data_IF_276103615347
#
_entry.id   IF_276103615347
#
_cell.length_a   1.000
_cell.length_b   1.000
_cell.length_c   1.000
_cell.angle_alpha   90.00
_cell.angle_beta   90.00
_cell.angle_gamma   90.00
#
_symmetry.space_group_name_H-M   'P 1'
#
loop_
_entity.id
_entity.type
_entity.pdbx_description
1 polymer ?
#
# COMPACT_ATOMS: atom_id res chain seq x y z
N UNK A 1 29.85 -4.66 6.69
CA UNK A 1 29.23 -4.82 5.66
C UNK A 1 30.83 -5.88 5.14
N UNK A 2 29.55 -6.87 5.28
CA UNK A 2 30.46 -8.62 5.00
C UNK A 2 29.97 -8.40 3.76
N UNK A 3 31.39 -8.64 2.40
CA UNK A 3 31.30 -9.00 1.44
C UNK A 3 31.41 -10.28 1.11
N UNK A 4 29.60 -10.76 0.47
CA UNK A 4 29.49 -11.79 0.65
C UNK A 4 30.27 -12.44 -0.30
N UNK A 5 30.98 -13.76 0.78
CA UNK A 5 32.12 -14.19 -0.61
C UNK A 5 31.16 -15.14 -1.40
N UNK A 6 32.45 -15.80 -2.73
CA UNK A 6 32.05 -16.44 -4.09
C UNK A 6 31.15 -17.84 -3.20
N UNK A 7 31.87 -18.09 -1.70
CA UNK A 7 31.10 -19.52 -1.19
C UNK A 7 29.67 -19.22 -0.78
N UNK A 8 29.22 -18.13 -0.48
CA UNK A 8 27.64 -17.79 0.07
C UNK A 8 27.08 -17.59 -1.16
N UNK A 9 27.50 -17.11 -2.30
CA UNK A 9 26.58 -16.86 -3.04
C UNK A 9 26.31 -18.52 -4.17
N UNK A 10 27.54 -19.21 -3.88
CA UNK A 10 27.19 -20.35 -4.28
C UNK A 10 26.23 -21.21 -3.61
N UNK A 11 26.22 -20.65 -2.36
CA UNK A 11 25.29 -21.70 -0.88
C UNK A 11 23.73 -21.52 -1.29
N UNK A 12 23.34 -19.68 -1.67
CA UNK A 12 22.29 -19.30 -1.91
C UNK A 12 21.84 -19.87 -3.38
N UNK A 13 22.72 -19.87 -4.19
CA UNK A 13 21.80 -20.24 -5.60
C UNK A 13 21.72 -21.96 -5.26
N UNK A 14 22.25 -22.23 -4.31
CA UNK A 14 21.48 -24.27 -4.19
C UNK A 14 20.17 -24.19 -3.91
N UNK A 15 20.10 -23.49 -3.09
CA UNK A 15 18.74 -23.15 -2.49
C UNK A 15 17.65 -22.34 -3.25
N UNK A 16 18.00 -21.20 -3.80
CA UNK A 16 16.79 -20.34 -4.11
C UNK A 16 17.55 -20.32 -5.85
N UNK A 17 17.18 -21.17 -6.43
CA UNK A 17 17.37 -21.27 -7.89
C UNK A 17 16.93 -20.60 -9.04
N UNK A 18 15.96 -19.83 -8.46
CA UNK A 18 15.66 -18.58 -9.06
C UNK A 18 15.68 -17.44 -8.76
N UNK A 19 16.89 -16.79 -8.24
CA UNK A 19 17.14 -15.56 -7.56
C UNK A 19 18.82 -15.41 -7.99
N UNK A 20 18.56 -14.33 -9.16
CA UNK A 20 20.48 -13.74 -8.89
C UNK A 20 20.55 -12.62 -8.31
N UNK A 21 22.21 -12.89 -7.53
CA UNK A 21 22.65 -11.91 -7.38
C UNK A 21 22.68 -10.77 -8.15
N UNK A 22 21.67 -9.45 -8.08
CA UNK A 22 21.60 -8.08 -8.61
C UNK A 22 22.36 -7.23 -8.57
N UNK A 23 22.87 -7.19 -6.97
CA UNK A 23 24.46 -6.11 -6.48
C UNK A 23 23.94 -5.90 -5.03
N UNK A 24 24.41 -5.24 -4.51
CA UNK A 24 24.17 -4.52 -3.34
C UNK A 24 23.90 -3.25 -2.38
N UNK A 25 23.42 -3.24 -1.24
CA UNK A 25 22.68 -2.36 -0.26
C UNK A 25 23.15 -2.29 0.72
N UNK A 26 23.21 -0.99 1.01
CA UNK A 26 23.97 -0.47 2.62
C UNK A 26 23.05 0.57 3.44
N UNK A 27 23.28 1.05 4.39
CA UNK A 27 22.69 1.74 5.31
C UNK A 27 23.20 3.35 5.03
N UNK A 28 22.73 4.22 4.98
CA UNK A 28 23.36 5.43 5.42
C UNK A 28 22.54 6.90 4.88
N UNK A 29 23.12 7.83 4.44
CA UNK A 29 23.04 9.10 4.53
C UNK A 29 23.25 9.26 2.17
N UNK A 30 23.24 10.54 1.65
CA UNK A 30 23.43 10.15 0.22
C UNK A 30 24.73 9.30 -0.08
N UNK A 31 25.18 8.70 -1.30
CA UNK A 31 25.97 8.25 -1.94
C UNK A 31 27.62 8.65 -1.24
N UNK A 32 28.58 8.16 -0.65
CA UNK A 32 29.98 8.98 -0.92
C UNK A 32 30.85 8.03 -1.82
N UNK A 33 32.01 8.49 -1.16
CA UNK A 33 33.64 7.60 -1.98
C UNK A 33 33.63 6.57 -1.57
N UNK A 34 33.21 5.90 -0.47
CA UNK A 34 33.13 4.94 0.36
C UNK A 34 32.22 3.88 -0.31
N UNK A 35 31.01 4.30 -0.64
CA UNK A 35 30.22 3.82 -1.70
C UNK A 35 30.84 3.26 -3.13
N UNK A 36 31.09 4.37 -3.68
CA UNK A 36 32.02 3.88 -4.95
C UNK A 36 33.28 3.07 -4.67
N UNK A 37 33.77 3.11 -3.69
CA UNK A 37 34.59 2.22 -3.85
C UNK A 37 34.19 0.32 -3.55
N UNK A 38 33.47 -0.02 -2.57
CA UNK A 38 32.70 -0.72 -2.84
C UNK A 38 32.29 -1.01 -3.95
N UNK A 39 31.54 -0.42 -4.31
CA UNK A 39 31.33 -0.57 -5.49
C UNK A 39 31.76 -1.20 -7.25
N UNK A 40 33.21 -0.74 -7.41
CA UNK A 40 33.69 -1.28 -7.94
C UNK A 40 34.56 -2.65 -7.33
N UNK A 41 34.58 -2.89 -6.41
CA UNK A 41 34.82 -3.97 -5.88
C UNK A 41 33.56 -5.34 -6.15
N UNK A 42 32.47 -5.10 -6.45
CA UNK A 42 31.36 -5.87 -6.80
C UNK A 42 31.22 -5.99 -8.50
N UNK A 43 31.99 -5.08 -8.88
CA UNK A 43 31.91 -4.81 -10.22
C UNK A 43 33.00 -5.65 -10.65
N UNK A 44 33.70 -6.57 -10.06
CA UNK A 44 34.69 -7.48 -10.71
C UNK A 44 33.93 -8.97 -10.28
N UNK A 45 32.95 -9.19 -9.12
CA UNK A 45 31.62 -10.32 -9.46
C UNK A 45 30.84 -9.95 -10.03
N UNK A 46 30.16 -9.01 -10.24
CA UNK A 46 28.88 -8.96 -11.80
C UNK A 46 29.10 -7.72 -12.88
N UNK A 47 28.84 -8.04 -13.75
CA UNK A 47 29.49 -6.78 -14.54
C UNK A 47 28.48 -5.68 -14.86
N UNK A 48 27.39 -5.82 -14.08
CA UNK A 48 26.50 -4.15 -13.34
C UNK A 48 25.78 -4.45 -12.12
N UNK A 49 26.49 -4.57 -11.39
CA UNK A 49 25.09 -4.44 -10.03
C UNK A 49 24.64 -3.30 -9.52
N UNK A 50 23.55 -3.49 -8.98
CA UNK A 50 22.81 -2.38 -8.72
C UNK A 50 23.40 -2.16 -7.57
N UNK A 51 22.81 -0.77 -6.93
CA UNK A 51 23.40 -0.30 -5.31
C UNK A 51 22.20 0.45 -5.37
N UNK A 52 21.77 0.04 -3.35
CA UNK A 52 20.62 0.36 -3.21
C UNK A 52 21.43 0.78 -1.77
N UNK A 53 20.58 2.10 -1.63
CA UNK A 53 21.07 2.97 -0.08
C UNK A 53 20.16 3.10 0.43
N UNK A 54 19.87 2.36 1.64
CA UNK A 54 18.76 2.82 2.96
C UNK A 54 19.33 3.64 3.62
N UNK A 55 18.12 4.06 3.90
CA UNK A 55 18.45 5.34 5.34
C UNK A 55 16.70 5.20 6.47
N UNK A 56 17.38 4.30 7.43
CA UNK A 56 16.62 4.20 8.65
C UNK A 56 15.36 5.59 9.18
N UNK A 57 16.32 6.37 9.03
CA UNK A 57 15.91 7.48 9.45
C UNK A 57 15.57 8.72 8.27
N UNK A 58 15.25 8.22 7.27
CA UNK A 58 14.05 8.56 6.04
C UNK A 58 13.17 8.45 5.52
N UNK A 59 12.06 8.91 5.11
CA UNK A 59 11.15 8.06 4.41
C UNK A 59 11.57 7.20 2.92
N UNK A 60 12.47 7.90 2.51
CA UNK A 60 12.95 7.96 1.15
C UNK A 60 14.28 6.55 0.75
N UNK A 61 14.00 5.49 0.04
CA UNK A 61 15.05 4.66 -0.27
C UNK A 61 15.18 4.87 -1.83
N UNK A 62 16.20 5.37 -1.95
CA UNK A 62 16.89 5.41 -3.62
C UNK A 62 17.41 4.40 -3.62
N UNK A 63 17.05 3.80 -5.27
CA UNK A 63 17.61 2.80 -5.71
C UNK A 63 18.63 3.40 -7.10
N UNK A 64 19.95 2.87 -6.91
CA UNK A 64 20.85 3.69 -7.63
C UNK A 64 21.29 2.89 -8.90
N UNK A 65 21.98 3.65 -10.07
CA UNK A 65 22.45 2.33 -11.21
C UNK A 65 23.77 3.17 -11.09
N UNK A 66 24.84 2.69 -11.33
CA UNK A 66 26.02 3.20 -11.78
C UNK A 66 25.77 3.92 -13.35
N UNK A 67 26.20 4.72 -13.24
CA UNK A 67 25.97 5.69 -15.05
C UNK A 67 27.54 5.63 -14.95
N UNK A 68 28.04 5.81 -16.17
CA UNK A 68 30.12 5.90 -16.35
C UNK A 68 29.45 7.82 -17.01
N UNK A 69 29.91 8.87 -16.46
CA UNK A 69 29.84 10.05 -16.87
C UNK A 69 30.89 10.77 -17.58
N UNK A 70 32.05 9.85 -17.86
CA UNK A 70 33.14 10.39 -18.70
C UNK A 70 34.29 9.58 -19.55
N UNK A 71 33.35 9.65 -20.71
CA UNK A 71 34.70 8.37 -21.78
C UNK A 71 35.91 8.80 -21.85
N UNK A 72 36.55 9.61 -20.95
CA UNK A 72 37.86 10.31 -21.25
C UNK A 72 38.43 9.90 -20.17
N UNK A 73 38.02 9.73 -18.74
CA UNK A 73 38.44 10.05 -17.23
C UNK A 73 38.00 8.57 -16.46
N UNK A 74 37.67 8.20 -16.89
CA UNK A 74 36.22 7.03 -16.29
C UNK A 74 36.15 7.00 -14.93
N UNK A 75 35.28 8.31 -14.70
CA UNK A 75 34.70 8.21 -13.13
C UNK A 75 33.03 7.93 -13.23
N UNK A 76 33.26 7.15 -12.51
CA UNK A 76 31.91 6.23 -12.26
C UNK A 76 30.93 7.15 -11.15
N UNK A 77 29.60 7.16 -11.99
CA UNK A 77 28.44 8.14 -10.80
C UNK A 77 27.75 7.24 -10.77
N UNK A 78 26.39 7.44 -9.46
CA UNK A 78 25.35 7.01 -9.05
C UNK A 78 24.29 7.82 -10.17
N UNK A 79 23.06 7.08 -10.87
CA UNK A 79 22.04 7.94 -11.16
C UNK A 79 21.09 7.02 -10.94
N UNK A 80 19.75 7.91 -10.23
CA UNK A 80 18.71 7.17 -9.47
C UNK A 80 17.97 6.57 -10.70
N UNK A 81 17.19 5.71 -10.20
CA UNK A 81 16.01 4.44 -11.18
C UNK A 81 15.01 4.32 -10.64
N UNK A 82 13.96 4.72 -11.41
CA UNK A 82 12.90 4.47 -10.88
C UNK A 82 12.46 3.02 -10.99
N UNK A 83 12.12 2.82 -9.35
CA UNK A 83 12.28 1.30 -9.19
C UNK A 83 10.37 0.67 -8.28
N UNK A 84 9.96 -0.31 -8.70
CA UNK A 84 8.67 -0.55 -7.92
C UNK A 84 8.84 -2.01 -7.16
N UNK A 85 8.13 -2.11 -5.92
CA UNK A 85 8.47 -3.73 -4.86
C UNK A 85 7.02 -4.12 -5.81
N UNK A 86 8.04 -5.41 -6.55
CA UNK A 86 7.30 -6.54 -7.01
C UNK A 86 6.69 -7.33 -5.51
N UNK A 87 5.77 -7.52 -5.29
CA UNK A 87 5.12 -8.25 -3.78
C UNK A 87 4.49 -9.69 -4.77
N UNK A 88 4.57 -10.75 -3.92
CA UNK A 88 3.81 -12.26 -4.36
C UNK A 88 2.75 -11.81 -3.75
N UNK A 89 1.14 -12.73 -3.82
CA UNK A 89 0.22 -12.33 -3.08
C UNK A 89 -0.10 -12.78 -2.04
N UNK A 90 1.23 -13.72 -1.36
CA UNK A 90 1.35 -14.07 -0.39
C UNK A 90 2.04 -13.09 0.88
N UNK A 91 2.93 -12.59 -0.26
CA UNK A 91 3.92 -11.49 0.82
C UNK A 91 2.71 -10.11 0.66
N UNK A 92 1.90 -10.10 0.00
CA UNK A 92 0.85 -8.47 0.00
C UNK A 92 0.40 -8.42 0.70
N UNK A 93 -0.50 -9.73 1.13
CA UNK A 93 -1.27 -10.06 2.31
C UNK A 93 -0.20 -10.31 3.51
N UNK A 94 0.42 -10.20 3.62
CA UNK A 94 1.46 -10.15 4.92
C UNK A 94 1.71 -8.81 5.18
N UNK A 95 2.52 -7.92 4.43
CA UNK A 95 2.83 -6.48 4.33
C UNK A 95 1.31 -5.52 4.17
N UNK A 96 -0.11 -6.21 4.21
CA UNK A 96 -1.05 -5.09 4.11
C UNK A 96 -1.45 -5.32 5.61
N UNK A 97 -1.34 -7.00 6.41
CA UNK A 97 -1.68 -7.28 7.49
C UNK A 97 -0.86 -6.39 8.46
N UNK A 98 0.42 -6.22 8.03
CA UNK A 98 1.57 -5.41 9.06
C UNK A 98 1.10 -3.80 9.22
N UNK A 99 1.09 -3.51 7.49
CA UNK A 99 1.06 -2.09 7.19
C UNK A 99 -0.58 -1.56 8.44
N UNK A 100 -1.68 -2.91 8.07
CA UNK A 100 -3.02 -2.55 9.19
C UNK A 100 -2.77 -1.91 10.60
N UNK A 101 -1.82 -3.59 11.09
CA UNK A 101 -1.35 -3.40 12.59
C UNK A 101 -0.88 -1.99 13.03
N UNK A 102 -0.32 -1.30 12.53
CA UNK A 102 0.58 -0.20 12.85
C UNK A 102 -0.93 0.93 12.89
N UNK A 103 -1.17 0.78 11.87
CA UNK A 103 -2.90 2.04 11.82
C UNK A 103 -4.14 1.98 12.41
N UNK A 104 -4.20 0.15 13.10
CA UNK A 104 -5.71 -0.07 14.17
C UNK A 104 -4.64 -0.39 15.16
N UNK A 105 -4.94 0.43 16.38
CA UNK A 105 -5.10 -0.12 17.92
C UNK A 105 -5.70 -1.42 17.64
N UNK A 106 -4.91 -2.39 18.39
CA UNK A 106 -5.90 -4.06 18.95
C UNK A 106 -7.40 -4.07 19.06
N UNK A 107 -8.23 -3.38 18.87
CA UNK A 107 -9.61 -3.67 18.85
C UNK A 107 -10.22 -3.82 17.24
N UNK A 108 -11.31 -4.45 17.40
CA UNK A 108 -12.03 -4.99 16.62
C UNK A 108 -12.45 -4.11 16.05
N UNK A 109 -11.89 -3.40 14.60
CA UNK A 109 -12.85 -2.04 13.66
C UNK A 109 -13.66 -2.73 12.98
N UNK A 110 -14.58 -1.65 12.84
CA UNK A 110 -15.86 -1.94 11.81
C UNK A 110 -15.16 -1.84 10.49
N UNK A 111 -15.73 -2.69 9.41
CA UNK A 111 -15.35 -2.35 8.39
C UNK A 111 -15.37 -1.64 7.87
N UNK A 112 -16.51 -0.33 8.67
CA UNK A 112 -16.94 0.77 8.19
C UNK A 112 -15.64 1.88 8.22
N UNK A 113 -15.15 1.87 9.99
CA UNK A 113 -14.26 2.39 10.22
C UNK A 113 -12.94 2.42 9.10
N UNK A 114 -12.69 1.52 8.81
CA UNK A 114 -11.42 0.48 7.69
C UNK A 114 -11.61 2.01 6.76
N UNK A 115 -12.43 1.24 6.07
CA UNK A 115 -13.22 1.95 4.92
C UNK A 115 -12.57 3.79 5.12
N UNK A 116 -13.13 4.02 6.00
CA UNK A 116 -13.22 5.69 6.28
C UNK A 116 -11.33 6.11 6.97
N UNK A 117 -10.42 5.33 6.82
CA UNK A 117 -9.76 5.57 7.50
C UNK A 117 -8.81 5.11 6.26
N UNK A 118 -9.03 4.29 5.23
CA UNK A 118 -8.16 4.56 3.88
C UNK A 118 -8.63 5.39 3.24
N UNK A 119 -9.90 5.82 3.20
CA UNK A 119 -10.22 7.12 2.60
C UNK A 119 -9.68 8.44 2.86
N UNK A 120 -9.58 8.61 4.00
CA UNK A 120 -9.00 9.54 4.83
C UNK A 120 -7.74 9.79 4.24
N UNK A 121 -7.02 8.49 4.96
CA UNK A 121 -5.40 8.99 4.47
C UNK A 121 -5.17 8.61 3.00
N UNK A 122 -5.80 8.53 1.74
CA UNK A 122 -5.53 9.12 0.64
C UNK A 122 -6.12 10.68 0.49
N UNK A 123 -6.89 11.11 1.23
CA UNK A 123 -6.90 12.87 0.89
C UNK A 123 -6.18 13.64 1.76
N UNK A 124 -5.49 12.68 2.94
CA UNK A 124 -3.88 13.14 3.55
C UNK A 124 -3.30 13.09 2.45
N UNK A 125 -3.26 12.07 2.15
CA UNK A 125 -1.59 12.04 1.11
C UNK A 125 -1.87 12.61 -0.20
N UNK A 126 -2.61 13.44 -0.50
CA UNK A 126 -3.10 13.93 -2.16
C UNK A 126 -2.76 15.20 -1.04
N UNK A 127 -3.64 16.08 0.13
CA UNK A 127 -3.57 17.34 0.45
C UNK A 127 -1.62 17.72 0.83
N UNK A 128 -1.13 16.66 1.10
CA UNK A 128 0.20 16.78 1.62
C UNK A 128 1.16 17.28 0.27
N UNK A 129 0.38 16.62 -1.03
CA UNK A 129 1.44 16.83 -2.32
C UNK A 129 0.82 17.96 -2.66
N UNK A 130 -0.22 18.33 -2.67
CA UNK A 130 -1.20 19.66 -3.35
C UNK A 130 -0.49 21.24 -2.77
N UNK A 131 -0.44 20.97 -0.91
CA UNK A 131 0.54 21.46 -0.17
C UNK A 131 2.16 21.90 -0.91
N UNK A 132 2.48 20.87 -1.24
CA UNK A 132 3.93 21.31 -1.55
C UNK A 132 4.22 21.68 -3.43
N UNK A 133 3.19 21.42 -3.64
CA UNK A 133 2.83 21.96 -5.01
C UNK A 133 2.97 23.90 -5.10
N UNK A 134 1.91 23.95 -4.24
CA UNK A 134 1.55 25.25 -3.56
C UNK A 134 2.74 26.34 -3.02
N UNK A 135 3.58 25.54 -2.38
CA UNK A 135 4.32 26.18 -1.91
C UNK A 135 5.39 26.10 -2.85
N UNK A 136 5.49 25.35 -3.58
CA UNK A 136 6.80 25.59 -4.97
C UNK A 136 6.54 27.00 -5.76
N UNK A 137 4.56 26.77 -6.18
CA UNK A 137 4.20 28.35 -7.06
C UNK A 137 4.59 29.24 -6.54
N UNK A 138 4.32 29.61 -5.13
CA UNK A 138 4.40 30.95 -3.94
C UNK A 138 6.11 31.13 -4.31
N UNK A 139 7.11 29.87 -3.98
CA UNK A 139 7.77 30.18 -4.02
C UNK A 139 8.67 30.81 -5.48
N UNK A 140 8.43 30.47 -6.48
CA UNK A 140 8.18 31.03 -8.04
C UNK A 140 8.11 32.69 -7.52
N UNK A 141 7.05 32.59 -7.23
CA UNK A 141 6.19 33.97 -7.78
C UNK A 141 6.87 34.98 -6.73
N UNK A 142 7.84 35.00 -5.62
CA UNK A 142 8.03 35.74 -4.83
C UNK A 142 10.10 35.80 -5.13
N UNK A 143 10.58 34.85 -6.39
CA UNK A 143 11.57 34.99 -6.96
C UNK A 143 12.48 34.04 -6.22
N UNK A 144 12.32 33.15 -5.15
CA UNK A 144 13.21 32.18 -4.74
C UNK A 144 13.90 31.44 -5.33
N UNK A 145 12.88 30.62 -5.99
CA UNK A 145 12.96 29.21 -6.90
C UNK A 145 13.22 29.54 -8.56
N UNK A 146 14.17 28.96 -9.10
CA UNK A 146 13.78 29.65 -10.40
C UNK A 146 12.46 28.80 -11.38
N UNK A 147 12.03 29.83 -12.49
CA UNK A 147 10.59 29.21 -13.21
C UNK A 147 11.14 28.61 -13.45
N UNK A 148 9.84 27.32 -13.69
CA UNK A 148 9.96 25.78 -14.71
C UNK A 148 8.77 26.14 -15.23
N UNK A 149 8.90 26.22 -16.50
CA UNK A 149 7.91 25.87 -17.48
C UNK A 149 6.78 24.25 -17.44
N UNK A 150 7.35 23.88 -17.26
CA UNK A 150 7.18 22.58 -16.89
C UNK A 150 6.43 22.06 -16.21
N UNK A 151 6.61 22.27 -14.76
CA UNK A 151 5.67 22.08 -13.57
C UNK A 151 5.31 22.78 -13.51
N UNK A 152 5.13 24.05 -13.49
CA UNK A 152 4.12 25.04 -14.35
C UNK A 152 3.20 25.10 -14.83
N UNK A 153 3.14 24.55 -16.37
CA UNK A 153 2.16 24.29 -16.97
C UNK A 153 1.61 22.45 -16.56
N UNK A 154 2.41 21.71 -15.85
CA UNK A 154 1.12 20.61 -14.81
C UNK A 154 0.71 20.96 -13.87
N UNK A 155 1.13 21.85 -13.26
CA UNK A 155 0.51 22.21 -12.03
C UNK A 155 -1.02 23.09 -12.68
N UNK A 156 -1.09 23.60 -13.60
CA UNK A 156 -1.54 24.68 -14.32
C UNK A 156 -2.72 23.37 -14.91
N UNK A 157 -2.18 22.71 -15.32
CA UNK A 157 -3.82 21.52 -16.06
C UNK A 157 -4.13 20.49 -15.14
N UNK A 158 -3.36 20.56 -14.01
CA UNK A 158 -4.12 19.75 -12.78
C UNK A 158 -5.57 20.85 -12.05
N UNK A 159 -4.64 22.09 -12.02
CA UNK A 159 -5.71 23.05 -11.65
C UNK A 159 -7.11 22.86 -12.42
N UNK A 160 -7.37 22.72 -13.84
CA UNK A 160 -7.87 22.77 -14.79
C UNK A 160 -8.82 21.75 -15.42
N UNK A 161 -8.25 20.46 -14.60
CA UNK A 161 -8.90 19.66 -14.26
C UNK A 161 -10.07 18.97 -13.35
N UNK A 162 -9.97 20.37 -12.17
CA UNK A 162 -11.04 20.56 -11.04
C UNK A 162 -12.05 21.09 -11.32
N UNK A 163 -12.89 21.11 -10.74
CA UNK A 163 -13.66 19.68 -10.26
C UNK A 163 -14.13 18.52 -10.69
N UNK A 164 -13.69 17.55 -10.68
CA UNK A 164 -14.29 16.16 -11.56
C UNK A 164 -15.78 16.03 -11.26
N UNK A 165 -15.89 15.90 -10.02
CA UNK A 165 -16.75 15.54 -9.27
C UNK A 165 -18.93 16.14 -9.59
N UNK A 166 -18.58 17.74 -10.43
CA UNK A 166 -19.53 18.23 -10.06
C UNK A 166 -20.79 18.40 -11.90
N UNK A 167 -19.84 17.50 -12.35
CA UNK A 167 -20.80 17.27 -13.82
C UNK A 167 -22.50 16.62 -13.50
N UNK A 168 -23.41 16.70 -14.35
CA UNK A 168 -24.83 16.28 -14.39
C UNK A 168 -24.55 14.81 -14.57
N UNK A 169 -23.60 14.41 -15.41
CA UNK A 169 -23.88 12.61 -15.70
C UNK A 169 -23.33 12.09 -14.26
N UNK A 170 -21.95 12.32 -13.83
CA UNK A 170 -21.57 11.97 -12.42
C UNK A 170 -23.05 12.19 -11.36
N UNK A 171 -23.32 13.34 -11.44
CA UNK A 171 -24.84 12.90 -9.99
C UNK A 171 -25.90 12.06 -10.76
N UNK A 172 -25.97 12.00 -11.84
CA UNK A 172 -26.92 11.11 -12.17
C UNK A 172 -26.46 9.19 -11.90
N UNK A 173 -25.13 9.24 -12.42
CA UNK A 173 -24.40 7.89 -12.51
C UNK A 173 -24.37 7.62 -10.67
N UNK A 174 -23.54 8.73 -9.98
CA UNK A 174 -23.78 8.62 -8.32
C UNK A 174 -25.29 8.31 -7.71
N UNK A 175 -26.15 9.07 -8.03
CA UNK A 175 -27.50 8.42 -7.60
C UNK A 175 -28.19 6.92 -7.85
N UNK A 176 -27.82 6.96 -8.97
CA UNK A 176 -28.30 5.17 -9.21
C UNK A 176 -27.31 4.64 -8.99
N UNK A 177 -26.10 4.59 -8.70
CA UNK A 177 -25.74 3.85 -8.08
C UNK A 177 -25.84 3.59 -6.09
N UNK A 178 -26.33 4.64 -5.69
CA UNK A 178 -26.81 4.88 -4.64
C UNK A 178 -28.57 3.81 -4.54
N UNK A 179 -28.78 4.41 -5.74
CA UNK A 179 -30.14 3.25 -5.14
C UNK A 179 -30.02 1.80 -5.43
N UNK A 180 -29.28 1.48 -6.31
CA UNK A 180 -28.50 -0.16 -6.39
C UNK A 180 -28.09 -0.50 -5.25
N UNK A 181 -26.95 -0.10 -4.33
CA UNK A 181 -26.23 -0.43 -3.37
C UNK A 181 -27.51 -0.37 -2.24
N UNK A 182 -28.43 0.86 -2.07
CA UNK A 182 -29.53 0.60 -1.35
C UNK A 182 -30.42 -0.51 -1.40
N UNK A 183 -30.79 -0.78 -2.32
CA UNK A 183 -32.04 -1.28 -2.93
C UNK A 183 -31.10 -2.84 -2.40
N UNK A 184 -30.20 -3.28 -2.64
CA UNK A 184 -29.58 -4.99 -2.53
C UNK A 184 -29.18 -4.67 -0.83
N UNK A 185 -28.89 -3.91 -0.17
CA UNK A 185 -28.29 -3.69 1.25
C UNK A 185 -29.83 -3.57 2.21
N UNK A 186 -31.34 -3.23 1.48
CA UNK A 186 -32.22 -3.48 1.79
C UNK A 186 -32.63 -4.84 1.94
N UNK A 187 -32.79 -5.45 0.83
CA UNK A 187 -32.83 -6.85 0.33
C UNK A 187 -32.26 -7.85 1.51
N UNK A 188 -30.77 -7.61 1.94
CA UNK A 188 -30.10 -8.10 2.31
C UNK A 188 -30.42 -8.22 3.90
N UNK A 189 -30.94 -6.73 4.58
CA UNK A 189 -31.31 -6.38 5.28
C UNK A 189 -33.03 -7.20 5.67
N UNK A 190 -33.59 -7.43 5.34
CA UNK A 190 -35.01 -8.23 4.93
C UNK A 190 -34.34 -9.73 5.45
N UNK A 191 -33.42 -10.00 4.39
CA UNK A 191 -33.13 -11.69 4.98
C UNK A 191 -32.82 -11.65 5.72
N UNK A 192 -32.00 -11.02 6.25
CA UNK A 192 -31.17 -11.25 7.84
C UNK A 192 -32.82 -11.29 8.91
N UNK A 193 -33.64 -10.49 8.75
CA UNK A 193 -34.46 -10.26 9.33
C UNK A 193 -35.46 -11.88 9.35
N UNK A 194 -35.95 -11.85 8.35
CA UNK A 194 -36.13 -13.39 8.12
C UNK A 194 -35.57 -14.81 9.02
N UNK A 195 -34.37 -14.67 8.40
CA UNK A 195 -33.06 -15.73 9.28
C UNK A 195 -33.22 -15.25 10.50
N UNK A 196 -33.30 -14.14 11.39
CA UNK A 196 -34.01 -13.73 12.66
C UNK A 196 -34.95 -14.31 13.39
N UNK A 197 -36.07 -14.30 12.72
CA UNK A 197 -37.50 -14.59 12.98
C UNK A 197 -37.12 -15.79 12.35
N UNK A 198 -37.20 -17.00 12.47
CA UNK A 198 -36.82 -18.64 11.74
C UNK A 198 -35.95 -19.11 13.17
N UNK A 199 -35.21 -18.09 13.54
CA UNK A 199 -34.20 -18.56 15.24
C UNK A 199 -34.98 -18.05 15.81
N UNK A 200 -35.55 -17.51 15.77
CA UNK A 200 -36.69 -17.08 16.93
C UNK A 200 -37.88 -18.53 17.15
N UNK A 201 -38.01 -18.72 16.23
CA UNK A 201 -39.32 -20.03 15.60
C UNK A 201 -38.46 -21.34 16.09
N UNK A 202 -37.39 -21.20 15.64
CA UNK A 202 -36.64 -22.52 16.34
C UNK A 202 -36.42 -22.55 17.71
N UNK A 203 -36.18 -21.24 18.45
CA UNK A 203 -35.96 -20.86 20.03
C UNK A 203 -36.65 -21.43 20.70
N UNK A 204 -38.35 -21.17 20.29
CA UNK A 204 -39.51 -21.11 20.86
C UNK A 204 -40.01 -22.26 20.54
N UNK A 205 -39.71 -23.48 19.59
CA UNK A 205 -40.34 -24.24 19.17
C UNK A 205 -39.28 -25.60 20.46
N UNK A 206 -38.12 -25.46 20.80
CA UNK A 206 -37.75 -26.12 21.52
C UNK A 206 -37.99 -25.99 23.28
N UNK A 207 -38.08 -24.50 22.80
CA UNK A 207 -38.46 -24.58 24.48
C UNK A 207 -39.71 -25.18 25.11
N UNK A 208 -40.85 -24.61 23.79
CA UNK A 208 -42.35 -25.07 24.44
C UNK A 208 -42.57 -26.54 23.90
N UNK A 209 -41.83 -27.62 23.19
CA UNK A 209 -41.85 -28.77 22.64
C UNK A 209 -41.34 -29.59 24.34
N UNK A 210 -40.76 -28.68 25.20
CA UNK A 210 -40.23 -29.68 26.17
C UNK A 210 -41.88 -29.71 27.33
N UNK A 211 -42.77 -28.63 26.99
CA UNK A 211 -44.11 -29.26 28.04
C UNK A 211 -44.94 -29.73 27.51
N UNK A 212 -44.55 -30.44 26.34
CA UNK A 212 -45.91 -31.64 25.99
C UNK A 212 -44.86 -33.07 26.33
N UNK A 213 -43.66 -33.11 26.31
CA UNK A 213 -43.08 -34.41 27.37
C UNK A 213 -43.63 -34.43 28.79
N UNK A 214 -43.64 -33.54 29.59
CA UNK A 214 -44.00 -33.13 30.60
C UNK A 214 -44.99 -33.90 31.37
N UNK A 215 -46.10 -33.69 30.46
CA UNK A 215 -47.69 -34.15 30.04
C UNK A 215 -47.72 -35.43 30.14
N UNK A 216 -46.78 -35.82 28.73
CA UNK A 216 -47.06 -37.51 28.92
C UNK A 216 -46.76 -38.43 29.79
N UNK A 217 -45.87 -38.01 30.54
CA UNK A 217 -45.41 -38.69 32.06
C UNK A 217 -46.27 -38.62 33.10
N UNK A 218 -46.81 -37.76 33.33
CA UNK A 218 -47.95 -37.89 34.11
C UNK A 218 -49.14 -38.37 34.11
N UNK A 219 -49.61 -39.40 32.99
CA UNK A 219 -50.43 -40.30 32.59
C UNK A 219 -50.10 -42.00 32.52
N UNK A 220 -48.72 -42.40 33.27
CA UNK A 220 -48.22 -43.36 33.52
C UNK A 220 -48.26 -43.72 35.11
N UNK A 221 -49.03 -43.29 35.70
CA UNK A 221 -48.87 -43.59 37.21
C UNK A 221 -49.89 -43.07 37.84
N UNK A 222 -51.50 -44.20 37.13
CA UNK A 222 -52.00 -44.77 37.78
C UNK A 222 -52.85 -46.10 37.49
#
# INVERSE_FOLDING_TARGET
>A
IEVMNSFELLFHTQVFKDMEFLGWYTTGGAPDQSDIHIHKQVCEIIESPLFLKLNPMTKHTDVMFPVPVDLINATMLFAELPYTLATEEAERIGVDHVARMTAIGTGENSTVAEHLIAQHSAIKMLHSRVKVILEYVKAVQAGEVPFNHEILREANALCHRLPVLNTLKFKTDFYDQCNDVGLMAYLGSITKTCNSMNQFINKFNVLYDRQGIGRRMRGLFF
#
